data_IF_776666633066
#
_entry.id   IF_776666633066
#
_cell.length_a   1.000
_cell.length_b   1.000
_cell.length_c   1.000
_cell.angle_alpha   90.00
_cell.angle_beta   90.00
_cell.angle_gamma   90.00
#
_symmetry.space_group_name_H-M   'P 1'
#
loop_
_entity.id
_entity.type
_entity.pdbx_description
1 polymer ?
#
# COMPACT_ATOMS: atom_id res chain seq x y z
N UNK A 1 -27.97 5.26 -3.65
CA UNK A 1 -26.71 5.08 -3.70
C UNK A 1 -25.77 6.07 -2.26
N UNK A 2 -25.20 5.17 -1.18
CA UNK A 2 -24.51 5.86 -0.99
C UNK A 2 -23.32 6.46 -0.99
N UNK A 3 -22.84 7.39 -1.40
CA UNK A 3 -21.53 8.23 -1.76
C UNK A 3 -20.68 8.64 -0.55
N UNK A 4 -19.72 7.26 -0.68
CA UNK A 4 -18.87 7.36 0.72
C UNK A 4 -17.82 8.78 0.11
N UNK A 5 -18.21 9.15 1.09
CA UNK A 5 -17.43 10.80 1.22
C UNK A 5 -15.77 10.59 0.92
N UNK A 6 -15.09 11.13 0.51
CA UNK A 6 -13.60 11.02 0.51
C UNK A 6 -13.37 11.08 1.85
N UNK A 7 -13.55 11.68 2.59
CA UNK A 7 -13.09 12.08 3.49
C UNK A 7 -13.03 11.05 5.07
N UNK A 8 -14.26 10.10 4.74
CA UNK A 8 -14.97 8.85 5.48
C UNK A 8 -13.86 7.63 4.50
N UNK A 9 -13.70 7.74 3.43
CA UNK A 9 -12.48 6.47 2.82
C UNK A 9 -10.89 6.55 3.35
N UNK A 10 -10.32 8.45 3.85
CA UNK A 10 -9.25 8.40 4.26
C UNK A 10 -9.29 8.52 5.91
N UNK A 11 -10.05 8.30 6.08
CA UNK A 11 -10.53 8.04 7.85
C UNK A 11 -10.46 6.86 8.24
N UNK A 12 -11.00 5.97 7.36
CA UNK A 12 -10.94 4.72 7.57
C UNK A 12 -9.15 3.91 7.45
N UNK A 13 -8.55 4.24 6.16
CA UNK A 13 -7.42 4.01 5.85
C UNK A 13 -6.00 4.33 7.39
N UNK A 14 -6.72 5.44 7.32
CA UNK A 14 -5.37 5.77 8.63
C UNK A 14 -6.13 4.52 10.44
N UNK A 15 -7.48 4.83 10.18
CA UNK A 15 -7.47 3.83 11.60
C UNK A 15 -7.18 1.72 11.40
N UNK A 16 -6.81 1.55 9.72
CA UNK A 16 -6.27 0.58 9.55
C UNK A 16 -5.15 0.63 9.84
N UNK A 17 -4.41 1.41 9.13
CA UNK A 17 -3.11 1.68 10.00
C UNK A 17 -2.61 1.83 11.44
N UNK A 18 -3.23 2.56 12.41
CA UNK A 18 -3.25 2.76 13.66
C UNK A 18 -3.16 1.38 14.02
N UNK A 19 -4.32 0.17 13.86
CA UNK A 19 -4.22 -0.87 14.48
C UNK A 19 -3.27 -1.80 14.25
N UNK A 20 -2.91 -1.34 13.00
CA UNK A 20 -1.95 -2.69 12.34
C UNK A 20 -0.53 -2.36 12.94
N UNK A 21 -0.22 -0.70 13.36
CA UNK A 21 1.12 -0.43 13.96
C UNK A 21 1.42 -0.90 15.53
N UNK A 22 0.01 -0.55 16.04
CA UNK A 22 -0.44 -0.98 17.29
C UNK A 22 0.25 -2.01 17.57
N UNK A 23 -0.09 -3.29 16.60
CA UNK A 23 -0.55 -4.61 16.95
C UNK A 23 1.36 -4.89 16.58
N UNK A 24 1.87 -4.17 15.64
CA UNK A 24 3.23 -4.77 15.42
C UNK A 24 4.20 -3.93 16.99
N UNK A 25 3.79 -2.97 17.25
CA UNK A 25 4.32 -2.63 18.68
C UNK A 25 4.38 -3.14 20.03
N UNK A 26 2.95 -3.76 20.11
CA UNK A 26 2.55 -4.56 21.27
C UNK A 26 3.26 -5.83 21.12
N UNK A 27 3.60 -6.41 19.53
CA UNK A 27 4.19 -8.27 19.47
C UNK A 27 5.46 -8.25 19.38
N UNK A 28 6.21 -6.87 19.20
CA UNK A 28 7.77 -6.79 18.74
C UNK A 28 8.89 -5.71 20.00
N UNK A 29 9.30 -6.91 19.59
CA UNK A 29 10.79 -6.09 20.72
C UNK A 29 11.30 -4.46 20.37
N UNK A 30 10.88 -3.53 21.85
CA UNK A 30 11.42 -2.29 21.32
C UNK A 30 12.76 -2.03 20.26
N UNK A 31 13.95 -3.00 20.92
CA UNK A 31 15.02 -3.28 19.67
C UNK A 31 15.21 -3.23 18.07
N UNK A 32 14.12 -3.53 17.89
CA UNK A 32 13.59 -4.35 16.18
C UNK A 32 12.67 -3.01 15.87
N UNK A 33 12.37 -2.06 16.47
CA UNK A 33 11.38 -0.70 16.51
C UNK A 33 12.48 -0.08 15.24
N UNK A 34 12.12 0.09 13.86
CA UNK A 34 12.41 1.09 13.10
C UNK A 34 11.28 1.30 12.43
N UNK A 35 11.23 2.66 11.70
CA UNK A 35 10.10 3.17 10.17
C UNK A 35 10.40 2.19 9.19
N UNK A 36 11.40 1.35 8.85
CA UNK A 36 11.52 0.47 7.84
C UNK A 36 10.85 -0.93 8.12
N UNK A 37 11.05 -0.77 9.86
CA UNK A 37 10.56 -2.43 10.57
C UNK A 37 8.84 -1.89 10.17
N UNK A 38 8.41 -1.30 10.78
CA UNK A 38 6.42 -0.90 10.74
C UNK A 38 6.51 -1.00 9.30
N UNK A 39 6.82 -0.07 8.44
CA UNK A 39 6.78 -0.23 6.61
C UNK A 39 6.53 -1.72 5.92
N UNK A 40 7.66 -2.51 6.33
CA UNK A 40 7.40 -4.12 6.39
C UNK A 40 6.10 -4.69 7.00
N UNK A 41 6.12 -4.33 7.65
CA UNK A 41 5.07 -5.09 8.90
C UNK A 41 3.60 -4.96 8.18
N UNK A 42 3.46 -3.60 7.79
CA UNK A 42 2.29 -2.91 7.38
C UNK A 42 1.68 -3.89 6.05
N UNK A 43 2.99 -3.50 4.79
CA UNK A 43 3.05 -4.14 4.07
C UNK A 43 2.42 -5.37 3.68
N UNK A 44 2.91 -6.34 4.60
CA UNK A 44 2.58 -7.92 5.02
C UNK A 44 1.11 -7.83 5.23
N UNK A 45 0.57 -7.24 6.59
CA UNK A 45 -1.05 -7.15 6.64
C UNK A 45 -1.76 -6.43 5.62
N UNK A 46 -1.56 -5.50 4.70
CA UNK A 46 -2.14 -4.73 4.25
C UNK A 46 -1.14 -3.85 2.89
N UNK A 47 -1.95 -4.16 1.75
CA UNK A 47 -1.14 -3.85 0.59
C UNK A 47 -1.44 -1.76 0.68
N UNK A 48 0.13 -1.53 0.33
CA UNK A 48 0.25 -0.03 0.54
C UNK A 48 -0.36 0.66 -0.52
N UNK A 49 -0.20 1.42 -0.84
CA UNK A 49 -0.82 2.83 -1.91
C UNK A 49 0.62 3.43 -2.24
N UNK A 50 1.20 3.80 -2.88
CA UNK A 50 1.87 5.13 -3.10
C UNK A 50 1.27 6.27 -2.23
N UNK A 51 -0.34 6.14 -3.13
CA UNK A 51 -1.00 7.76 -2.43
C UNK A 51 -1.41 7.85 -0.74
N UNK A 52 -1.19 6.11 -0.49
CA UNK A 52 -1.59 6.13 1.03
C UNK A 52 -0.36 6.48 2.01
N UNK A 53 1.40 6.47 1.45
CA UNK A 53 2.21 6.87 1.92
C UNK A 53 2.28 7.84 3.28
N UNK A 54 1.28 9.13 2.82
CA UNK A 54 1.22 10.31 3.74
C UNK A 54 0.64 9.96 4.51
N UNK A 55 -0.42 9.20 5.04
CA UNK A 55 -1.70 8.98 5.97
C UNK A 55 -0.96 7.58 6.76
N UNK A 56 -0.20 6.45 6.25
CA UNK A 56 0.41 6.10 7.10
C UNK A 56 1.83 6.60 7.45
N UNK A 57 2.31 7.52 6.73
CA UNK A 57 3.45 8.68 7.92
C UNK A 57 2.55 9.24 9.10
N UNK A 58 1.54 9.64 8.81
CA UNK A 58 0.90 10.46 9.79
C UNK A 58 0.40 9.02 11.03
N UNK A 59 -0.34 8.07 10.54
CA UNK A 59 -0.59 6.67 11.54
C UNK A 59 0.60 6.48 12.36
N UNK A 60 2.09 6.35 11.52
CA UNK A 60 2.75 5.66 12.77
C UNK A 60 2.94 6.83 13.72
N UNK A 61 3.93 8.49 13.06
CA UNK A 61 3.65 9.29 14.14
C UNK A 61 2.60 9.31 15.30
N UNK A 62 1.78 9.45 14.53
CA UNK A 62 0.34 9.44 16.13
C UNK A 62 0.71 8.31 16.96
N UNK A 63 0.36 7.08 16.38
CA UNK A 63 0.98 5.80 17.35
C UNK A 63 2.10 5.95 18.14
N UNK A 64 3.44 6.86 18.08
CA UNK A 64 5.08 6.84 18.70
C UNK A 64 3.81 7.55 19.88
N UNK A 65 3.85 8.61 19.51
CA UNK A 65 3.28 9.89 20.52
C UNK A 65 2.22 9.28 21.53
N UNK A 66 1.50 8.38 20.60
CA UNK A 66 0.27 8.09 22.06
C UNK A 66 0.88 6.86 22.69
N UNK A 67 1.59 6.08 21.94
CA UNK A 67 2.14 4.66 23.06
C UNK A 67 3.41 5.66 23.94
N UNK A 68 3.89 6.67 23.89
CA UNK A 68 4.52 7.01 24.37
C UNK A 68 4.30 7.94 25.48
N UNK A 69 2.77 8.59 25.45
CA UNK A 69 1.92 9.05 26.51
C UNK A 69 1.35 7.82 27.77
N UNK A 70 1.88 6.21 27.27
CA UNK A 70 0.88 5.54 28.56
C UNK A 70 1.36 5.64 29.63
N UNK A 71 0.52 5.81 30.71
CA UNK A 71 1.26 5.58 31.94
C UNK A 71 1.92 4.12 32.07
N UNK A 72 2.84 4.38 32.77
CA UNK A 72 3.95 3.43 33.24
C UNK A 72 4.78 3.05 32.07
N UNK A 73 4.95 3.38 31.22
CA UNK A 73 5.69 2.95 30.22
C UNK A 73 7.56 2.54 30.76
N UNK A 74 7.60 1.77 30.18
CA UNK A 74 10.09 1.06 30.95
C UNK A 74 10.13 2.65 30.36
N UNK A 75 10.99 3.02 30.56
CA UNK A 75 12.17 3.73 30.57
C UNK A 75 12.99 4.09 29.31
N UNK A 76 13.12 2.45 29.15
CA UNK A 76 14.30 1.97 27.55
C UNK A 76 13.11 2.04 26.52
N UNK A 77 11.73 1.75 26.57
CA UNK A 77 10.59 1.87 25.51
C UNK A 77 10.34 3.65 25.21
N UNK A 78 10.58 4.00 26.03
CA UNK A 78 10.43 5.73 26.48
C UNK A 78 11.49 6.41 25.40
N UNK A 79 12.47 6.12 26.06
CA UNK A 79 13.56 6.46 25.62
C UNK A 79 14.32 6.23 23.40
N UNK A 80 13.33 5.03 23.31
CA UNK A 80 13.68 4.48 21.92
C UNK A 80 12.85 5.44 20.98
N UNK A 81 11.21 5.52 21.54
CA UNK A 81 10.16 6.39 21.08
C UNK A 81 10.71 7.56 20.69
N UNK A 82 11.04 7.95 21.87
CA UNK A 82 11.76 9.67 21.93
C UNK A 82 12.89 9.39 20.83
N UNK A 83 13.74 8.61 20.40
CA UNK A 83 14.58 8.89 19.46
C UNK A 83 13.72 8.80 17.84
N UNK A 84 12.73 7.66 17.59
CA UNK A 84 12.40 7.50 16.50
C UNK A 84 11.56 8.57 16.18
N UNK A 85 10.68 9.53 17.15
CA UNK A 85 10.23 10.64 16.98
C UNK A 85 10.98 11.70 16.65
N UNK A 86 12.22 12.06 17.48
CA UNK A 86 12.96 13.19 17.32
C UNK A 86 13.84 12.95 15.76
N UNK A 87 14.20 11.78 15.32
CA UNK A 87 14.97 11.29 13.96
C UNK A 87 14.15 10.82 12.99
N UNK A 88 12.26 11.43 13.43
CA UNK A 88 11.58 10.75 12.50
C UNK A 88 11.45 11.23 10.47
N UNK A 89 11.71 12.35 10.73
CA UNK A 89 12.10 12.80 9.06
C UNK A 89 12.80 12.02 8.23
N UNK A 90 14.23 12.33 9.84
CA UNK A 90 15.43 11.55 9.00
C UNK A 90 15.12 10.18 8.54
N UNK A 91 14.92 8.84 9.37
CA UNK A 91 14.28 8.20 9.05
C UNK A 91 13.45 7.73 7.64
N UNK A 92 12.98 8.53 7.08
CA UNK A 92 11.90 8.06 6.05
C UNK A 92 13.01 8.86 4.92
N UNK A 93 14.25 9.54 5.00
CA UNK A 93 15.22 10.09 4.23
C UNK A 93 16.43 8.33 3.91
N UNK A 94 16.22 7.67 4.77
CA UNK A 94 17.57 7.15 4.55
C UNK A 94 17.45 5.94 3.59
N UNK A 95 18.37 5.37 3.28
CA UNK A 95 18.58 5.11 1.27
C UNK A 95 17.68 3.39 1.47
N UNK A 96 17.29 2.79 2.61
CA UNK A 96 16.62 1.65 2.74
C UNK A 96 15.59 2.11 2.55
N UNK A 97 14.69 3.31 3.66
CA UNK A 97 13.57 3.41 3.17
C UNK A 97 12.61 3.94 1.76
N UNK A 98 13.96 5.02 1.32
CA UNK A 98 13.86 5.29 -0.03
C UNK A 98 13.46 4.05 -1.21
N UNK A 99 14.37 3.05 -0.84
CA UNK A 99 14.28 1.80 -2.11
C UNK A 99 12.77 1.36 -1.28
N UNK A 100 12.46 1.09 -0.09
CA UNK A 100 11.16 0.21 -0.25
C UNK A 100 10.06 1.29 -0.52
N UNK A 101 9.93 2.70 -1.07
CA UNK A 101 9.06 3.57 -1.29
C UNK A 101 9.09 3.57 -2.77
N UNK A 102 10.54 3.45 -3.10
CA UNK A 102 10.02 3.42 -5.13
C UNK A 102 9.96 2.03 -5.42
N UNK A 103 10.22 0.57 -4.56
CA UNK A 103 10.02 -0.61 -4.71
C UNK A 103 8.14 -1.04 -4.71
N UNK A 104 7.61 0.04 -4.14
CA UNK A 104 6.30 -0.09 -3.96
C UNK A 104 5.56 0.73 -5.57
N UNK A 105 6.79 1.64 -5.74
CA UNK A 105 6.34 2.80 -6.69
C UNK A 105 6.22 1.91 -8.19
N UNK A 106 6.83 1.21 -8.26
CA UNK A 106 7.53 0.48 -9.46
C UNK A 106 6.39 -0.59 -9.49
N UNK A 107 5.73 -1.39 -8.18
CA UNK A 107 4.78 -2.54 -8.65
C UNK A 107 3.24 -1.74 -8.95
N UNK A 108 2.82 -0.37 -8.61
CA UNK A 108 1.94 0.28 -9.00
C UNK A 108 1.92 0.70 -10.02
N UNK A 109 3.25 0.85 -10.79
CA UNK A 109 2.94 1.76 -11.97
C UNK A 109 3.18 0.13 -13.15
N UNK A 110 3.53 -1.10 -12.85
CA UNK A 110 3.13 -2.39 -13.37
C UNK A 110 2.28 -2.65 -13.05
N UNK A 111 1.36 -2.82 -12.11
CA UNK A 111 -0.35 -3.28 -12.19
C UNK A 111 -0.53 -2.22 -13.00
N UNK A 112 -0.95 -0.77 -13.26
CA UNK A 112 -1.51 -0.38 -13.58
C UNK A 112 -1.43 -0.49 -15.49
N UNK A 113 0.24 -1.07 -15.60
CA UNK A 113 0.68 -1.44 -17.12
C UNK A 113 -0.09 -2.60 -17.20
N UNK A 114 -0.13 -3.60 -16.61
CA UNK A 114 -0.88 -4.70 -16.31
C UNK A 114 -2.38 -4.81 -16.85
N UNK A 115 -3.47 -4.42 -16.40
CA UNK A 115 -4.25 -3.92 -16.38
C UNK A 115 -5.06 -2.82 -17.59
N UNK A 116 -3.62 -1.80 -18.08
CA UNK A 116 -3.58 -1.25 -19.90
C UNK A 116 -3.99 -2.26 -21.02
N UNK A 117 -3.24 -3.91 -20.30
CA UNK A 117 -3.02 -4.65 -21.58
C UNK A 117 -3.99 -5.80 -21.63
N UNK A 118 -4.60 -6.21 -20.50
CA UNK A 118 -5.74 -6.88 -20.07
C UNK A 118 -6.92 -6.10 -21.13
N UNK A 119 -7.26 -4.56 -20.68
CA UNK A 119 -8.32 -3.97 -21.05
C UNK A 119 -8.14 -3.32 -22.97
N UNK A 120 -7.59 -3.74 -23.09
CA UNK A 120 -6.73 -3.50 -24.59
C UNK A 120 -7.15 -5.06 -25.25
N UNK A 121 -6.97 -6.32 -24.47
CA UNK A 121 -7.31 -7.89 -25.05
C UNK A 121 -8.67 -7.89 -25.26
N UNK A 122 -9.28 -7.40 -24.10
CA UNK A 122 -11.29 -7.01 -24.14
C UNK A 122 -11.60 -6.44 -25.22
N UNK A 123 -10.99 -5.57 -25.29
CA UNK A 123 -11.52 -4.01 -26.53
C UNK A 123 -11.28 -4.80 -27.99
N UNK A 124 -10.73 -6.17 -28.14
CA UNK A 124 -10.56 -6.45 -29.37
C UNK A 124 -12.06 -7.05 -29.91
N UNK A 125 -12.51 -6.43 -30.39
CA UNK A 125 -14.60 -6.68 -30.54
C UNK A 125 -14.33 -8.32 -31.76
N UNK A 126 -14.79 -9.17 -31.17
CA UNK A 126 -14.75 -10.27 -32.89
C UNK A 126 -15.90 -10.21 -33.56
N UNK A 127 -15.00 -9.28 -34.49
CA UNK A 127 -15.75 -8.61 -36.17
C UNK A 127 -15.06 -8.43 -37.03
N UNK A 128 -13.29 -10.04 -36.80
CA UNK A 128 -13.07 -10.02 -38.05
C UNK A 128 -11.97 -11.93 -38.16
N UNK A 129 -12.95 -12.42 -37.68
CA UNK A 129 -13.14 -13.77 -38.18
C UNK A 129 -14.44 -14.34 -38.70
N UNK A 130 -14.65 -14.08 -39.53
CA UNK A 130 -15.95 -14.28 -39.94
C UNK A 130 -16.17 -13.68 -41.82
N UNK A 131 -14.90 -13.70 -42.46
CA UNK A 131 -15.04 -13.81 -43.91
C UNK A 131 -14.27 -15.10 -44.48
N UNK A 132 -13.80 -15.79 -43.83
CA UNK A 132 -13.24 -17.05 -44.46
C UNK A 132 -14.10 -18.55 -43.97
N UNK A 133 -15.46 -18.19 -44.06
CA UNK A 133 -16.27 -19.30 -44.32
C UNK A 133 -17.23 -19.45 -45.20
N UNK A 134 -17.22 -17.48 -45.43
CA UNK A 134 -18.49 -18.30 -47.29
C UNK A 134 -17.99 -17.99 -48.04
N UNK A 135 -17.09 -18.35 -48.28
CA UNK A 135 -16.15 -19.00 -49.93
C UNK A 135 -16.91 -20.60 -50.42
N UNK A 136 -16.97 -21.04 -49.26
CA UNK A 136 -16.60 -23.17 -49.54
C UNK A 136 -18.22 -23.00 -49.87
N UNK A 137 -19.58 -22.38 -50.15
CA UNK A 137 -20.60 -23.05 -50.16
C UNK A 137 -21.16 -22.90 -52.05
N UNK A 138 -20.63 -22.24 -52.43
CA UNK A 138 -20.78 -21.52 -54.02
C UNK A 138 -20.23 -22.68 -55.16
N UNK A 139 -19.77 -23.37 -54.27
CA UNK A 139 -19.04 -24.54 -55.63
C UNK A 139 -19.56 -26.01 -55.17
N UNK A 140 -20.92 -26.28 -55.03
CA UNK A 140 -20.98 -27.50 -55.16
C UNK A 140 -22.26 -27.01 -55.35
N UNK A 141 -23.13 -26.82 -56.10
CA UNK A 141 -24.45 -26.63 -56.84
C UNK A 141 -24.66 -26.45 -58.36
N UNK A 142 -23.73 -27.24 -58.95
CA UNK A 142 -24.37 -27.17 -60.69
C UNK A 142 -24.01 -28.65 -60.91
#
# INVERSE_FOLDING_TARGET
>A
MLTCSPVHLFLLTLRTFESIIEDYLNNTTCTEWSILSILKYTESKEKIYVDDVGSLKDAIYTMFRHYKSRKNIQQRVNGKLGKLLDNYDVSFGTPKVKRFLNDLRIREEEDDLQVSFEIRDLNVSPKEQDIEFAHAYHTLTL
#
